data_IF_696646330495
#
_entry.id   IF_696646330495
#
_cell.length_a   1.000
_cell.length_b   1.000
_cell.length_c   1.000
_cell.angle_alpha   90.00
_cell.angle_beta   90.00
_cell.angle_gamma   90.00
#
_symmetry.space_group_name_H-M   'P 1'
#
loop_
_entity.id
_entity.type
_entity.pdbx_description
1 polymer ?
#
# COMPACT_ATOMS: atom_id res chain seq x y z
N UNK A 1 23.31 -9.30 -6.04
CA UNK A 1 22.05 -8.77 -6.92
C UNK A 1 22.94 -7.28 -6.98
N UNK A 2 22.31 -6.63 -7.64
CA UNK A 2 22.60 -5.00 -8.27
C UNK A 2 21.26 -4.22 -7.38
N UNK A 3 21.89 -3.36 -6.69
CA UNK A 3 21.03 -2.71 -5.82
C UNK A 3 20.47 -1.06 -6.91
N UNK A 4 19.18 -0.66 -7.11
CA UNK A 4 19.22 0.63 -7.91
C UNK A 4 18.93 1.51 -6.94
N UNK A 5 20.35 2.28 -7.89
CA UNK A 5 20.72 3.86 -7.21
C UNK A 5 19.56 5.04 -7.70
N UNK A 6 20.06 6.00 -6.62
CA UNK A 6 18.57 6.98 -6.94
C UNK A 6 19.29 8.00 -7.82
N UNK A 7 20.53 7.91 -8.61
CA UNK A 7 21.07 8.45 -9.42
C UNK A 7 20.98 7.26 -10.84
N UNK A 8 19.89 6.79 -11.91
CA UNK A 8 20.31 6.09 -12.54
C UNK A 8 21.70 6.69 -13.60
N UNK A 9 21.95 7.33 -13.72
CA UNK A 9 23.42 7.77 -14.83
C UNK A 9 24.80 7.19 -13.98
N UNK A 10 24.58 7.09 -12.92
CA UNK A 10 25.74 6.50 -11.70
C UNK A 10 25.79 4.83 -12.28
N UNK A 11 24.10 4.29 -12.17
CA UNK A 11 23.82 2.98 -12.26
C UNK A 11 24.77 1.81 -13.55
N UNK A 12 25.72 1.28 -13.62
CA UNK A 12 26.57 0.98 -14.40
C UNK A 12 26.57 -0.62 -14.97
N UNK A 13 25.64 -1.46 -13.75
CA UNK A 13 24.78 -2.37 -14.28
C UNK A 13 23.29 -2.51 -13.73
N UNK A 14 22.12 -3.20 -14.73
CA UNK A 14 20.86 -3.47 -14.74
C UNK A 14 20.80 -4.01 -12.58
N UNK A 15 20.18 -2.75 -12.20
CA UNK A 15 19.79 -2.95 -10.87
C UNK A 15 18.51 -4.51 -11.20
N UNK A 16 18.71 -5.22 -9.97
CA UNK A 16 17.88 -6.17 -10.06
C UNK A 16 16.69 -6.14 -8.73
N UNK A 17 16.97 -5.26 -8.20
CA UNK A 17 16.13 -4.47 -6.52
C UNK A 17 16.56 -3.25 -5.84
N UNK A 18 15.55 -2.98 -5.67
CA UNK A 18 15.39 -1.44 -4.58
C UNK A 18 14.70 -1.74 -3.47
N UNK A 19 15.36 -0.95 -2.59
CA UNK A 19 14.92 -0.41 -0.95
C UNK A 19 13.79 0.22 -1.15
N UNK A 20 12.59 -0.62 -0.56
CA UNK A 20 11.43 -0.01 -0.72
C UNK A 20 11.50 1.38 0.35
N UNK A 21 12.14 1.53 1.48
CA UNK A 21 12.47 2.18 2.48
C UNK A 21 14.27 2.29 2.97
N UNK A 22 14.31 3.56 3.56
CA UNK A 22 15.36 4.07 4.02
C UNK A 22 15.73 3.78 5.26
N UNK A 23 15.37 2.63 5.55
CA UNK A 23 15.57 1.67 6.72
C UNK A 23 16.05 0.67 6.41
N UNK A 24 15.82 -0.01 4.82
CA UNK A 24 16.37 -0.89 4.43
C UNK A 24 15.41 -2.18 4.74
N UNK A 25 14.23 -1.97 5.06
CA UNK A 25 13.28 -3.34 6.00
C UNK A 25 12.93 -4.28 5.16
N UNK A 26 12.53 -3.71 3.67
CA UNK A 26 12.23 -4.08 2.87
C UNK A 26 12.66 -3.92 1.30
N UNK A 27 13.06 -4.92 0.61
CA UNK A 27 13.99 -4.97 -0.74
C UNK A 27 12.64 -5.64 -1.82
N UNK A 28 12.45 -4.38 -2.63
CA UNK A 28 11.61 -5.40 -3.63
C UNK A 28 12.22 -5.82 -5.03
N UNK A 29 11.75 -6.59 -5.25
CA UNK A 29 12.18 -7.09 -6.93
C UNK A 29 10.85 -7.07 -7.82
N UNK A 30 10.96 -6.55 -9.10
CA UNK A 30 9.96 -6.14 -9.95
C UNK A 30 10.23 -7.15 -11.31
N UNK A 31 9.46 -7.09 -12.14
CA UNK A 31 9.32 -7.67 -13.73
C UNK A 31 9.67 -6.36 -14.20
N UNK A 32 9.43 -5.15 -13.83
CA UNK A 32 9.37 -3.48 -14.46
C UNK A 32 9.96 -2.86 -13.72
N UNK A 33 11.35 -3.42 -13.24
CA UNK A 33 12.62 -2.47 -12.52
C UNK A 33 13.29 -1.31 -13.59
N UNK A 34 13.37 -1.34 -14.68
CA UNK A 34 13.35 -0.46 -15.90
C UNK A 34 11.83 -0.11 -16.71
N UNK A 35 11.76 1.35 -17.45
CA UNK A 35 10.53 1.45 -17.97
C UNK A 35 10.95 0.65 -19.38
N UNK A 36 11.87 0.32 -20.11
CA UNK A 36 12.25 0.05 -21.10
C UNK A 36 12.74 -1.37 -21.63
N UNK A 37 12.85 -2.30 -20.22
CA UNK A 37 12.79 -3.42 -19.94
C UNK A 37 12.37 -5.03 -19.22
N UNK A 38 11.80 -5.56 -19.52
CA UNK A 38 11.50 -6.66 -18.35
C UNK A 38 12.87 -7.01 -17.56
N UNK A 39 12.46 -7.56 -16.37
CA UNK A 39 13.52 -8.74 -15.86
C UNK A 39 12.92 -9.57 -15.83
N UNK A 40 13.70 -10.70 -15.81
CA UNK A 40 13.64 -12.06 -16.31
C UNK A 40 13.32 -12.95 -14.35
N UNK A 41 12.06 -12.52 -13.52
CA UNK A 41 12.01 -12.75 -12.42
C UNK A 41 10.74 -14.06 -12.49
N UNK A 42 11.69 -14.95 -11.76
CA UNK A 42 11.23 -16.40 -11.77
C UNK A 42 11.72 -17.15 -10.87
N UNK A 43 10.62 -18.18 -9.80
CA UNK A 43 10.96 -19.28 -9.04
C UNK A 43 11.14 -20.46 -9.51
N UNK A 44 10.95 -21.47 -8.46
CA UNK A 44 10.92 -22.85 -8.64
C UNK A 44 11.65 -23.69 -9.69
N UNK A 45 13.25 -23.02 -9.76
CA UNK A 45 14.20 -23.09 -11.03
C UNK A 45 13.89 -22.13 -12.38
N UNK A 46 13.10 -21.75 -12.03
CA UNK A 46 12.49 -21.11 -13.40
C UNK A 46 11.23 -21.34 -14.22
N UNK A 47 10.54 -22.28 -13.46
CA UNK A 47 9.46 -22.94 -13.89
C UNK A 47 8.32 -21.81 -13.50
N UNK A 48 8.18 -20.63 -12.65
CA UNK A 48 6.91 -20.09 -12.70
C UNK A 48 7.58 -18.68 -12.64
N UNK A 49 6.88 -17.82 -13.55
CA UNK A 49 7.32 -16.01 -13.50
C UNK A 49 6.76 -15.42 -12.84
N UNK A 50 7.09 -14.63 -12.37
CA UNK A 50 6.85 -13.43 -11.09
C UNK A 50 6.74 -12.17 -11.77
N UNK A 51 5.60 -12.05 -10.89
CA UNK A 51 5.39 -9.98 -11.16
C UNK A 51 6.35 -9.28 -10.31
N UNK A 52 6.20 -9.46 -9.09
CA UNK A 52 7.33 -8.70 -7.70
C UNK A 52 7.14 -9.90 -6.91
N UNK A 53 8.51 -9.47 -6.00
CA UNK A 53 8.50 -9.73 -4.95
C UNK A 53 9.20 -9.06 -3.73
N UNK A 54 8.50 -9.33 -3.11
CA UNK A 54 8.92 -7.92 -1.88
C UNK A 54 9.07 -9.02 -0.74
N UNK A 55 10.37 -8.62 -0.23
CA UNK A 55 11.13 -9.27 0.95
C UNK A 55 11.55 -8.71 2.49
N UNK A 56 10.76 -9.13 3.51
CA UNK A 56 11.29 -8.46 4.85
C UNK A 56 12.07 -8.82 5.28
N UNK A 57 12.76 -8.05 6.26
CA UNK A 57 14.11 -8.21 7.11
C UNK A 57 13.30 -7.60 8.54
N UNK A 58 13.67 -8.67 9.50
CA UNK A 58 13.38 -8.61 11.00
C UNK A 58 14.69 -8.91 11.76
N UNK A 59 15.31 -7.85 12.20
CA UNK A 59 16.71 -7.81 13.17
C UNK A 59 18.17 -8.36 11.76
N UNK A 60 17.78 -7.41 10.74
CA UNK A 60 18.39 -7.76 9.97
C UNK A 60 18.46 -9.00 9.26
N UNK A 61 17.58 -9.69 9.00
CA UNK A 61 17.55 -10.96 8.46
C UNK A 61 16.41 -11.14 7.63
N UNK A 62 16.25 -11.75 6.23
CA UNK A 62 14.93 -12.04 5.64
C UNK A 62 14.18 -12.94 6.49
N UNK A 63 13.09 -12.42 6.91
CA UNK A 63 12.43 -12.94 7.75
C UNK A 63 10.88 -13.44 7.43
N UNK A 64 10.04 -12.82 6.27
CA UNK A 64 9.30 -12.68 5.58
C UNK A 64 9.32 -12.41 3.83
N UNK A 65 8.60 -13.00 3.13
CA UNK A 65 8.58 -12.63 1.65
C UNK A 65 7.00 -12.75 1.20
N UNK A 66 6.84 -11.71 0.55
CA UNK A 66 5.52 -11.55 -0.86
C UNK A 66 5.94 -12.06 -1.60
N UNK A 67 5.57 -12.34 -2.50
CA UNK A 67 5.78 -12.98 -3.87
C UNK A 67 4.25 -13.13 -4.82
N UNK A 68 4.55 -12.08 -5.48
CA UNK A 68 3.13 -11.94 -6.68
C UNK A 68 3.72 -12.21 -8.14
N UNK A 69 2.56 -13.45 -8.19
CA UNK A 69 2.79 -14.08 -9.59
C UNK A 69 2.01 -13.87 -10.67
N UNK A 70 0.81 -13.35 -10.53
CA UNK A 70 0.06 -12.23 -11.45
C UNK A 70 -0.79 -11.48 -10.47
N UNK A 71 -0.65 -10.54 -11.24
CA UNK A 71 -1.94 -9.52 -10.98
C UNK A 71 -2.60 -8.93 -12.10
N UNK A 72 -3.52 -8.91 -12.12
CA UNK A 72 -4.64 -8.43 -13.66
C UNK A 72 -4.54 -7.05 -14.16
N UNK A 73 -3.96 -6.58 -13.13
CA UNK A 73 -3.96 -5.05 -13.46
C UNK A 73 -2.35 -4.73 -14.21
N UNK A 74 -1.37 -5.44 -13.83
CA UNK A 74 -0.10 -5.67 -14.28
C UNK A 74 0.37 -6.75 -15.74
N UNK A 75 -0.31 -7.66 -15.56
CA UNK A 75 -0.03 -8.87 -16.83
C UNK A 75 -1.03 -8.68 -17.21
N UNK A 76 -2.42 -8.02 -17.40
CA UNK A 76 -3.30 -8.27 -18.13
C UNK A 76 -3.98 -9.45 -17.88
N UNK A 77 -5.36 -9.97 -18.81
CA UNK A 77 -5.99 -10.95 -18.80
C UNK A 77 -5.79 -12.22 -18.80
N UNK A 78 -5.68 -13.14 -18.07
CA UNK A 78 -5.10 -14.80 -18.05
C UNK A 78 -6.61 -15.59 -18.31
N UNK A 79 -6.26 -16.84 -18.49
CA UNK A 79 -7.46 -18.00 -19.29
C UNK A 79 -7.11 -18.72 -17.86
N UNK A 80 -8.76 -19.26 -17.21
CA UNK A 80 -8.33 -19.59 -16.20
C UNK A 80 -8.05 -21.10 -16.09
N UNK A 81 -7.64 -21.49 -16.79
CA UNK A 81 -6.81 -22.99 -17.13
C UNK A 81 -5.70 -22.66 -17.40
N UNK A 82 -5.35 -21.56 -17.37
CA UNK A 82 -3.61 -21.01 -17.35
C UNK A 82 -3.51 -20.94 -15.64
N UNK A 83 -4.54 -20.46 -15.32
CA UNK A 83 -4.10 -19.66 -13.83
C UNK A 83 -4.32 -20.71 -12.86
N UNK A 84 -5.22 -22.15 -13.46
CA UNK A 84 -5.22 -23.27 -12.77
C UNK A 84 -3.88 -23.85 -12.45
N UNK A 85 -3.39 -24.14 -13.88
CA UNK A 85 -1.99 -24.92 -14.17
C UNK A 85 -1.24 -24.00 -13.31
N UNK A 86 -1.21 -22.70 -13.21
CA UNK A 86 0.21 -21.78 -12.06
C UNK A 86 0.07 -22.30 -11.15
N UNK A 87 -0.93 -22.07 -10.51
CA UNK A 87 -1.95 -22.38 -9.07
C UNK A 87 -1.39 -24.01 -8.80
N UNK A 88 -1.76 -24.69 -9.12
CA UNK A 88 -1.30 -26.00 -8.96
C UNK A 88 0.14 -26.32 -8.75
N UNK A 89 0.51 -26.17 -10.19
CA UNK A 89 2.04 -25.54 -9.82
C UNK A 89 3.27 -25.43 -9.14
N UNK A 90 2.50 -24.37 -8.56
CA UNK A 90 2.92 -23.43 -6.78
C UNK A 90 2.67 -24.32 -5.93
N UNK A 91 1.54 -24.97 -5.73
CA UNK A 91 1.28 -26.12 -4.69
C UNK A 91 1.49 -27.38 -4.37
N UNK A 92 1.98 -27.61 -5.59
CA UNK A 92 2.88 -29.06 -6.01
C UNK A 92 4.36 -28.82 -5.28
N UNK A 93 5.26 -27.42 -5.92
CA UNK A 93 6.41 -27.49 -5.50
C UNK A 93 6.25 -26.64 -3.57
N UNK A 94 5.57 -25.97 -3.40
CA UNK A 94 5.11 -25.64 -1.93
C UNK A 94 5.23 -27.10 -1.09
N UNK A 95 4.24 -27.81 -1.66
CA UNK A 95 4.16 -29.18 -0.73
C UNK A 95 5.65 -30.33 -0.60
N UNK A 96 6.75 -30.29 -1.83
CA UNK A 96 7.58 -30.98 -1.77
C UNK A 96 8.87 -30.38 -0.80
N UNK A 97 8.64 -28.91 -0.88
CA UNK A 97 9.49 -28.24 -0.35
C UNK A 97 8.93 -28.37 1.38
N UNK A 98 7.88 -28.17 1.76
CA UNK A 98 7.25 -27.82 3.31
C UNK A 98 7.22 -28.81 3.54
N UNK A 99 7.14 -29.88 2.76
CA UNK A 99 7.02 -31.79 3.71
C UNK A 99 5.66 -31.65 4.50
N UNK A 100 4.19 -31.04 4.20
CA UNK A 100 3.16 -31.06 4.79
C UNK A 100 1.99 -30.90 3.96
N UNK A 101 0.82 -31.66 3.91
CA UNK A 101 -0.17 -31.76 3.29
C UNK A 101 -0.57 -29.71 4.03
N UNK A 102 -1.55 -28.85 2.61
CA UNK A 102 -1.63 -27.79 3.04
C UNK A 102 -2.71 -27.80 3.45
N UNK A 103 -3.41 -26.86 4.21
CA UNK A 103 -5.23 -26.29 4.71
C UNK A 103 -5.68 -25.39 4.01
N UNK A 104 -6.77 -25.61 3.37
CA UNK A 104 -7.55 -24.76 2.82
C UNK A 104 -7.87 -23.72 3.90
N UNK A 105 -7.75 -22.42 3.94
CA UNK A 105 -8.51 -21.64 4.33
C UNK A 105 -9.19 -20.49 4.04
N UNK A 106 -10.78 -19.33 4.64
CA UNK A 106 -11.37 -18.49 3.36
C UNK A 106 -10.44 -17.36 4.57
N UNK A 107 -9.88 -16.51 3.48
CA UNK A 107 -9.52 -15.48 4.17
C UNK A 107 -10.32 -13.80 4.57
N UNK A 108 -11.17 -13.95 3.40
CA UNK A 108 -11.80 -13.06 3.19
C UNK A 108 -13.72 -13.20 2.82
N UNK A 109 -14.87 -13.62 3.24
CA UNK A 109 -15.48 -14.24 2.45
C UNK A 109 -16.56 -13.20 2.49
N UNK A 110 -16.81 -12.32 2.70
CA UNK A 110 -17.35 -11.07 2.76
C UNK A 110 -17.12 -9.69 2.03
N UNK A 111 -15.60 -9.91 1.35
CA UNK A 111 -15.17 -8.62 0.79
C UNK A 111 -15.67 -8.30 -0.95
N UNK A 112 -15.44 -6.94 -1.09
CA UNK A 112 -15.94 -7.14 -2.20
C UNK A 112 -15.46 -8.18 -3.36
N UNK A 113 -14.17 -8.53 -3.21
CA UNK A 113 -13.27 -9.28 -3.72
C UNK A 113 -13.18 -10.79 -2.88
N UNK A 114 -13.71 -11.91 -2.81
CA UNK A 114 -13.80 -13.09 -1.64
C UNK A 114 -12.42 -13.37 -1.69
N UNK A 115 -11.07 -14.10 -1.17
CA UNK A 115 -9.98 -14.25 -0.84
C UNK A 115 -10.16 -15.85 -0.46
N UNK A 116 -9.36 -16.77 -0.75
CA UNK A 116 -9.11 -18.11 -0.44
C UNK A 116 -7.10 -18.40 -0.80
N UNK A 117 -7.18 -19.06 0.49
CA UNK A 117 -5.87 -19.29 0.77
C UNK A 117 -5.64 -21.07 1.41
N UNK A 118 -4.32 -21.13 0.67
CA UNK A 118 -4.06 -22.58 0.81
C UNK A 118 -3.20 -22.54 1.91
N UNK A 119 -2.55 -22.54 2.95
CA UNK A 119 -1.70 -22.68 3.87
C UNK A 119 -1.15 -23.87 4.70
N UNK A 120 0.56 -23.85 4.12
CA UNK A 120 1.47 -24.87 5.07
C UNK A 120 2.13 -24.07 6.16
N UNK A 121 2.03 -25.12 7.11
CA UNK A 121 2.61 -24.50 8.40
C UNK A 121 3.81 -25.51 9.14
N UNK A 122 5.15 -25.20 8.53
CA UNK A 122 6.09 -26.53 9.61
C UNK A 122 7.32 -25.81 10.29
N UNK A 123 7.86 -26.69 10.39
CA UNK A 123 8.88 -26.12 11.71
C UNK A 123 9.66 -25.48 11.24
N UNK A 124 9.77 -25.32 9.85
CA UNK A 124 10.86 -24.57 8.36
C UNK A 124 10.03 -23.37 8.27
N UNK A 125 8.85 -22.95 8.79
CA UNK A 125 8.21 -21.79 8.36
C UNK A 125 6.42 -22.15 8.15
N UNK A 126 5.98 -20.83 7.14
CA UNK A 126 4.92 -20.79 7.05
C UNK A 126 4.73 -20.22 5.67
N UNK A 127 3.80 -20.97 4.50
CA UNK A 127 3.55 -20.60 3.09
C UNK A 127 2.32 -20.43 2.96
N UNK A 128 2.03 -18.94 2.91
CA UNK A 128 0.10 -18.95 2.66
C UNK A 128 0.27 -18.69 0.80
N UNK A 129 -0.56 -19.36 0.29
CA UNK A 129 -0.55 -19.31 -1.37
C UNK A 129 -2.42 -18.78 -1.38
N UNK A 130 -2.20 -17.69 -1.73
CA UNK A 130 -3.38 -16.57 -1.84
C UNK A 130 -4.07 -15.98 -3.36
N UNK A 131 -5.52 -16.48 -3.45
CA UNK A 131 -6.12 -16.21 -4.64
C UNK A 131 -7.27 -15.43 -4.81
N UNK A 132 -8.22 -14.68 -5.27
CA UNK A 132 -9.33 -14.53 -5.37
C UNK A 132 -10.13 -15.41 -6.15
N UNK A 133 -10.96 -15.73 -5.31
CA UNK A 133 -12.54 -16.42 -5.61
C UNK A 133 -12.83 -15.82 -7.39
N UNK A 134 -12.57 -16.81 -8.19
CA UNK A 134 -13.33 -16.57 -9.66
C UNK A 134 -14.70 -17.73 -9.93
N UNK A 135 -14.12 -18.83 -9.61
CA UNK A 135 -15.16 -19.67 -9.73
C UNK A 135 -16.34 -19.85 -8.92
N UNK A 136 -17.29 -18.84 -8.84
CA UNK A 136 -18.28 -18.54 -7.89
C UNK A 136 -19.64 -18.44 -8.39
N UNK A 137 -20.29 -19.50 -8.32
CA UNK A 137 -21.98 -20.15 -8.95
C UNK A 137 -22.43 -18.86 -8.76
N UNK A 138 -22.99 -18.67 -10.08
CA UNK A 138 -24.07 -17.43 -10.32
C UNK A 138 -22.89 -15.94 -10.74
N UNK A 139 -21.86 -15.95 -10.42
CA UNK A 139 -20.80 -14.16 -10.41
C UNK A 139 -19.76 -15.09 -11.41
N UNK A 140 -19.72 -14.02 -12.57
CA UNK A 140 -18.93 -14.07 -13.78
C UNK A 140 -17.69 -13.70 -12.86
N UNK A 141 -17.25 -13.81 -12.55
CA UNK A 141 -15.61 -13.28 -11.45
C UNK A 141 -14.32 -13.72 -12.49
N UNK A 142 -13.31 -13.24 -12.82
CA UNK A 142 -12.20 -13.04 -13.34
C UNK A 142 -11.14 -13.73 -12.24
N UNK A 143 -9.75 -14.14 -12.33
CA UNK A 143 -8.58 -14.19 -11.41
C UNK A 143 -8.08 -12.88 -12.21
N UNK A 144 -8.07 -12.25 -10.63
CA UNK A 144 -7.64 -11.00 -10.69
C UNK A 144 -6.03 -11.16 -9.92
N UNK A 145 -5.32 -11.85 -8.97
CA UNK A 145 -4.59 -12.19 -8.36
C UNK A 145 -4.20 -13.57 -7.93
N UNK A 146 -2.75 -13.66 -7.85
CA UNK A 146 -2.00 -14.77 -7.54
C UNK A 146 -0.81 -14.51 -6.25
N UNK A 147 -0.86 -14.99 -5.05
CA UNK A 147 0.37 -14.23 -4.42
C UNK A 147 0.62 -15.42 -3.37
N UNK A 148 1.66 -15.54 -2.78
CA UNK A 148 2.17 -16.33 -1.96
C UNK A 148 3.27 -15.33 -0.96
N UNK A 149 2.54 -15.66 0.17
CA UNK A 149 3.38 -14.97 1.39
C UNK A 149 4.08 -16.01 2.11
N UNK A 150 5.27 -16.02 2.52
CA UNK A 150 6.20 -16.64 2.97
C UNK A 150 6.47 -16.18 4.51
N UNK A 151 7.41 -17.01 5.17
CA UNK A 151 7.26 -16.29 6.75
C UNK A 151 8.28 -17.58 7.40
N UNK A 152 9.29 -17.16 7.56
CA UNK A 152 10.40 -17.72 8.75
C UNK A 152 9.18 -18.35 10.07
N UNK A 153 10.44 -19.87 10.72
CA UNK A 153 9.53 -19.48 12.36
C UNK A 153 9.83 -18.72 12.88
N UNK A 154 8.17 -18.99 13.43
CA UNK A 154 7.76 -17.84 14.37
C UNK A 154 7.61 -16.16 13.77
N UNK A 155 7.91 -15.69 12.83
CA UNK A 155 7.72 -14.64 11.84
C UNK A 155 6.48 -14.23 11.17
N UNK A 156 5.35 -15.31 10.54
CA UNK A 156 4.09 -15.42 10.55
C UNK A 156 3.74 -13.91 11.37
N UNK A 157 2.55 -13.16 10.74
CA UNK A 157 2.17 -12.00 11.50
C UNK A 157 0.62 -12.34 10.98
N UNK A 158 -0.12 -10.92 11.53
CA UNK A 158 -1.44 -10.72 11.34
C UNK A 158 -2.39 -11.09 9.75
N UNK A 159 -1.13 -10.80 8.99
CA UNK A 159 -1.65 -10.98 7.36
C UNK A 159 -1.80 -12.37 7.13
N UNK A 160 -0.95 -13.38 7.78
CA UNK A 160 -1.22 -14.80 7.43
C UNK A 160 -1.85 -15.71 8.31
N UNK A 161 -3.10 -15.11 8.81
CA UNK A 161 -4.40 -15.72 9.54
C UNK A 161 -3.86 -15.55 11.16
N UNK A 162 -2.73 -15.32 11.33
CA UNK A 162 -2.70 -14.85 13.05
C UNK A 162 -3.75 -13.97 13.12
N UNK A 163 -4.60 -14.61 14.45
CA UNK A 163 -5.59 -13.72 14.66
C UNK A 163 -4.93 -12.04 14.98
N UNK A 164 -5.27 -10.91 15.00
CA UNK A 164 -5.38 -9.31 14.77
C UNK A 164 -6.00 -8.73 15.66
N UNK A 165 -5.36 -8.67 17.03
CA UNK A 165 -6.14 -7.85 17.42
C UNK A 165 -5.64 -6.20 16.72
N UNK A 166 -6.74 -5.69 16.12
CA UNK A 166 -6.64 -4.44 16.01
C UNK A 166 -5.69 -3.54 16.74
N UNK A 167 -5.11 -2.46 15.68
CA UNK A 167 -4.42 -1.60 16.89
C UNK A 167 -5.15 -0.89 18.06
N UNK A 168 -4.87 -1.25 18.88
CA UNK A 168 -5.19 -0.22 20.33
C UNK A 168 -5.12 1.37 20.25
N UNK A 169 -5.87 2.00 20.77
CA UNK A 169 -5.26 3.11 21.11
C UNK A 169 -4.05 3.90 21.49
N UNK A 170 -3.42 3.04 22.35
CA UNK A 170 -2.87 3.49 23.30
C UNK A 170 -1.56 2.85 22.86
N UNK A 171 -1.18 1.96 21.78
CA UNK A 171 -0.55 1.53 20.94
C UNK A 171 -0.41 2.90 19.71
N UNK A 172 -1.23 3.21 19.75
CA UNK A 172 -1.05 4.63 18.49
C UNK A 172 -0.18 5.66 18.77
N UNK A 173 -0.53 5.95 20.38
CA UNK A 173 -0.32 7.30 20.67
C UNK A 173 1.08 6.55 21.05
N UNK A 174 1.72 5.96 21.38
CA UNK A 174 3.20 5.51 21.85
C UNK A 174 4.55 5.50 20.24
N UNK A 175 3.28 5.88 19.30
CA UNK A 175 4.09 5.53 17.36
C UNK A 175 3.89 7.24 17.32
N UNK A 176 3.31 8.15 18.28
CA UNK A 176 3.48 9.66 18.03
C UNK A 176 4.98 10.09 18.36
N UNK A 177 5.89 10.49 17.69
CA UNK A 177 7.11 10.89 18.31
C UNK A 177 6.96 12.56 17.99
N UNK A 178 7.65 13.05 19.38
CA UNK A 178 7.74 14.68 19.40
C UNK A 178 8.99 14.64 19.09
N UNK A 179 9.79 15.88 18.48
CA UNK A 179 11.30 16.48 18.72
C UNK A 179 11.63 17.69 19.33
N UNK A 180 12.78 17.61 19.83
CA UNK A 180 12.92 19.31 20.22
C UNK A 180 13.05 20.67 19.31
N UNK A 181 12.94 20.50 18.18
CA UNK A 181 12.38 20.99 16.86
C UNK A 181 11.32 21.68 16.43
N UNK A 182 10.48 21.06 17.01
CA UNK A 182 8.81 21.25 16.96
C UNK A 182 8.24 20.35 16.14
N UNK A 183 8.83 19.05 15.23
CA UNK A 183 8.10 18.06 14.93
C UNK A 183 7.32 17.57 15.42
N UNK A 184 6.24 17.31 15.63
CA UNK A 184 5.06 16.02 16.47
C UNK A 184 4.75 15.65 14.94
N UNK A 185 4.82 13.69 14.75
CA UNK A 185 4.80 13.10 13.99
C UNK A 185 4.19 11.75 13.95
N UNK A 186 4.16 10.98 13.26
CA UNK A 186 3.17 8.99 13.14
C UNK A 186 4.41 8.67 12.92
N UNK A 187 5.17 7.63 13.63
CA UNK A 187 6.27 6.37 12.93
C UNK A 187 5.67 5.44 12.58
N UNK A 188 5.89 4.31 12.08
CA UNK A 188 5.95 3.20 12.03
C UNK A 188 4.65 2.90 10.76
N UNK A 189 4.27 3.85 10.07
CA UNK A 189 3.34 3.74 8.60
C UNK A 189 4.60 3.18 7.62
N UNK A 190 4.11 1.98 7.41
CA UNK A 190 4.98 0.90 6.37
C UNK A 190 5.30 1.87 5.36
N UNK A 191 6.24 1.45 4.60
CA UNK A 191 6.14 2.03 3.16
C UNK A 191 5.94 0.70 1.69
N UNK A 192 5.05 1.27 1.21
CA UNK A 192 4.60 0.60 -0.27
C UNK A 192 4.83 1.76 -1.26
N UNK A 193 5.57 0.71 -1.76
CA UNK A 193 5.86 1.35 -3.21
C UNK A 193 4.44 1.52 -4.69
N UNK A 194 4.11 2.26 -4.75
CA UNK A 194 2.52 2.18 -5.66
C UNK A 194 3.28 1.39 -7.13
N UNK A 195 4.29 1.59 -7.76
CA UNK A 195 4.67 1.29 -8.57
C UNK A 195 4.56 2.32 -9.75
N UNK A 196 3.24 2.09 -11.14
CA UNK A 196 3.46 2.86 -11.89
C UNK A 196 2.03 3.78 -11.84
N UNK A 197 1.71 4.55 -12.96
CA UNK A 197 0.61 5.31 -12.37
C UNK A 197 -0.71 4.80 -12.44
N UNK A 198 -1.44 5.49 -11.27
CA UNK A 198 -2.63 5.32 -10.75
C UNK A 198 -3.11 4.42 -9.41
N UNK A 199 -1.98 3.91 -9.04
CA UNK A 199 -1.68 2.79 -8.03
C UNK A 199 -1.94 4.01 -6.61
N UNK A 200 -2.12 5.02 -6.54
CA UNK A 200 -1.25 5.98 -5.18
C UNK A 200 -2.62 5.94 -4.08
N UNK A 201 -3.92 5.73 -4.50
CA UNK A 201 -5.19 5.31 -3.60
C UNK A 201 -4.73 4.15 -2.94
N UNK A 202 -4.63 2.90 -3.98
CA UNK A 202 -3.90 2.15 -3.33
C UNK A 202 -3.29 1.49 -2.35
N UNK A 203 -2.32 1.87 -3.08
CA UNK A 203 -0.71 2.29 -2.19
C UNK A 203 -1.31 2.66 -0.72
N UNK A 204 -1.68 3.79 -0.88
CA UNK A 204 -1.84 4.73 0.47
C UNK A 204 -2.83 4.37 1.55
N UNK A 205 -3.81 3.29 1.04
CA UNK A 205 -4.66 2.33 1.54
C UNK A 205 -4.17 1.69 2.08
N UNK A 206 -3.26 0.68 1.29
CA UNK A 206 -2.64 -0.72 2.14
C UNK A 206 -1.54 -0.11 3.10
N UNK A 207 -1.06 1.32 2.89
CA UNK A 207 0.21 1.63 4.24
C UNK A 207 -0.65 2.17 5.26
N UNK A 208 -1.84 2.40 5.35
CA UNK A 208 -2.83 2.44 6.29
C UNK A 208 -3.49 1.64 6.76
N UNK A 209 -3.60 0.21 6.44
CA UNK A 209 -4.45 -0.78 6.86
C UNK A 209 -3.18 -1.77 7.36
N UNK A 210 -1.88 -2.00 6.74
CA UNK A 210 -0.85 -2.39 7.81
C UNK A 210 -0.66 -1.57 9.10
N UNK A 211 -0.96 -0.41 8.82
CA UNK A 211 -0.18 0.84 10.03
C UNK A 211 -1.05 0.00 11.47
N UNK A 212 -2.95 0.05 10.82
CA UNK A 212 -3.99 -0.22 11.77
C UNK A 212 -3.99 -1.93 11.78
N UNK A 213 -3.11 -2.81 11.15
CA UNK A 213 -3.11 -4.71 11.37
C UNK A 213 -4.17 -4.75 10.35
N UNK A 214 -5.01 -4.18 9.66
CA UNK A 214 -6.19 -4.85 8.70
C UNK A 214 -5.70 -5.44 7.42
N UNK A 215 -5.49 -6.76 7.49
CA UNK A 215 -5.70 -7.59 6.16
C UNK A 215 -6.36 -7.14 4.63
N UNK A 216 -5.22 -6.32 4.29
CA UNK A 216 -5.69 -6.40 2.73
C UNK A 216 -4.26 -5.52 2.36
N UNK A 217 -4.37 -6.08 0.97
CA UNK A 217 -3.38 -5.47 0.08
C UNK A 217 -3.73 -4.83 -0.97
N UNK A 218 -2.75 -4.20 -1.92
CA UNK A 218 -3.12 -2.90 -3.42
C UNK A 218 -3.38 -3.62 -4.10
N UNK A 219 -3.10 -5.27 -4.68
CA UNK A 219 -4.07 -5.57 -5.72
C UNK A 219 -5.34 -5.55 -4.82
N UNK A 220 -5.75 -6.30 -3.90
CA UNK A 220 -6.93 -6.52 -3.70
C UNK A 220 -7.93 -5.28 -3.55
N UNK A 221 -6.88 -3.86 -3.30
CA UNK A 221 -7.93 -2.56 -3.23
C UNK A 221 -8.62 -2.20 -4.82
N UNK A 222 -7.00 -2.59 -4.92
CA UNK A 222 -7.00 -2.25 -7.20
C UNK A 222 -8.01 -2.49 -7.61
N UNK A 223 -8.49 -3.73 -7.76
CA UNK A 223 -9.96 -3.71 -8.15
C UNK A 223 -11.31 -2.86 -7.61
N UNK A 224 -10.92 -2.71 -6.06
CA UNK A 224 -12.04 -1.75 -5.57
C UNK A 224 -12.14 -0.32 -6.33
N UNK A 225 -10.47 0.30 -6.18
CA UNK A 225 -10.25 1.59 -6.40
C UNK A 225 -9.95 2.17 -7.76
N UNK A 226 -10.22 0.98 -8.35
CA UNK A 226 -9.85 0.79 -10.33
C UNK A 226 -10.64 1.76 -11.11
N UNK A 227 -10.20 2.95 -11.24
CA UNK A 227 -10.40 3.73 -12.20
C UNK A 227 -9.97 4.11 -13.34
N UNK A 228 -10.07 3.98 -14.56
CA UNK A 228 -9.80 4.01 -15.47
C UNK A 228 -8.39 4.63 -15.92
N UNK A 229 -7.16 4.37 -15.87
CA UNK A 229 -5.66 5.02 -16.09
C UNK A 229 -5.56 5.94 -16.80
N UNK A 230 -6.64 6.34 -17.70
CA UNK A 230 -6.84 7.44 -18.86
C UNK A 230 -7.60 8.44 -18.09
N UNK A 231 -8.17 8.55 -17.20
CA UNK A 231 -8.58 9.76 -16.92
C UNK A 231 -7.82 10.21 -15.16
N UNK A 232 -7.29 11.01 -15.41
CA UNK A 232 -6.33 11.71 -14.39
C UNK A 232 -7.10 11.92 -12.92
N UNK A 233 -6.58 11.03 -11.52
CA UNK A 233 -7.51 10.53 -10.70
C UNK A 233 -8.20 11.89 -10.05
N UNK A 234 -9.07 12.08 -10.69
CA UNK A 234 -10.22 13.55 -10.19
C UNK A 234 -10.37 12.76 -8.55
N UNK A 235 -10.37 13.46 -7.83
CA UNK A 235 -10.29 13.71 -6.33
C UNK A 235 -12.02 13.41 -5.73
N UNK A 236 -12.84 13.54 -6.58
CA UNK A 236 -14.36 12.91 -6.44
C UNK A 236 -13.98 11.59 -6.63
N UNK A 237 -13.65 11.15 -7.82
CA UNK A 237 -13.43 9.56 -7.78
C UNK A 237 -12.71 8.83 -6.98
N UNK A 238 -11.26 9.78 -6.59
CA UNK A 238 -10.85 8.88 -5.13
C UNK A 238 -11.37 8.72 -4.10
N UNK A 239 -12.20 9.72 -3.71
CA UNK A 239 -13.32 9.50 -2.65
C UNK A 239 -14.23 8.63 -2.65
N UNK A 240 -14.94 8.36 -3.95
CA UNK A 240 -15.96 7.28 -4.50
C UNK A 240 -15.28 5.67 -3.87
N UNK A 241 -14.11 5.29 -4.20
CA UNK A 241 -13.67 4.38 -4.61
C UNK A 241 -12.91 4.34 -2.67
N UNK A 242 -12.34 5.53 -1.76
CA UNK A 242 -12.64 4.96 -0.81
C UNK A 242 -13.68 4.69 -0.13
N UNK A 243 -14.92 5.37 -0.64
CA UNK A 243 -16.09 4.51 0.21
C UNK A 243 -16.74 3.10 0.09
N UNK A 244 -16.35 2.99 -1.25
CA UNK A 244 -16.17 1.26 -1.70
C UNK A 244 -15.66 0.25 -0.33
N UNK A 245 -14.32 0.76 0.24
CA UNK A 245 -13.59 0.52 0.88
C UNK A 245 -13.92 -0.18 2.42
N UNK A 246 -14.76 0.86 3.23
CA UNK A 246 -15.60 1.04 3.93
C UNK A 246 -16.24 -0.50 4.33
N UNK A 247 -17.34 -1.05 3.35
CA UNK A 247 -18.17 -1.68 3.26
C UNK A 247 -16.91 -3.02 3.18
N UNK A 248 -16.13 -2.92 2.58
CA UNK A 248 -15.28 -4.68 2.59
C UNK A 248 -14.49 -4.98 3.39
N UNK A 249 -14.12 -3.72 3.93
CA UNK A 249 -13.08 -4.15 4.91
C UNK A 249 -13.50 -3.97 6.84
N UNK A 250 -14.76 -3.60 7.10
CA UNK A 250 -15.49 -3.49 8.27
C UNK A 250 -15.13 -2.47 8.87
N UNK A 251 -14.14 -1.31 8.14
CA UNK A 251 -13.35 0.04 8.54
C UNK A 251 -14.55 1.20 8.55
N UNK A 252 -14.18 2.45 9.43
CA UNK A 252 -15.24 3.55 8.84
C UNK A 252 -14.46 4.37 8.32
N UNK A 253 -15.12 4.93 7.30
CA UNK A 253 -14.96 6.13 6.43
C UNK A 253 -15.28 7.13 6.93
N UNK A 254 -14.27 8.05 7.23
CA UNK A 254 -15.08 9.39 7.94
C UNK A 254 -14.10 10.48 6.90
N UNK A 255 -15.17 11.30 6.00
CA UNK A 255 -14.53 12.16 5.10
C UNK A 255 -14.43 13.57 6.06
N UNK A 256 -12.80 13.77 6.26
CA UNK A 256 -12.51 15.28 7.23
C UNK A 256 -13.38 16.35 6.33
N UNK A 257 -12.64 16.51 4.91
CA UNK A 257 -12.83 17.35 3.74
C UNK A 257 -13.35 16.80 2.60
N UNK A 258 -14.44 17.35 2.31
CA UNK A 258 -15.07 16.13 1.24
C UNK A 258 -15.14 17.43 0.07
N UNK A 259 -14.40 17.38 -0.77
CA UNK A 259 -14.48 18.28 -2.27
C UNK A 259 -16.30 18.16 -2.58
N UNK A 260 -17.32 17.51 -2.89
CA UNK A 260 -18.46 17.48 -3.21
C UNK A 260 -19.41 18.65 -2.17
N UNK A 261 -18.82 18.84 -0.71
CA UNK A 261 -19.66 19.32 0.28
C UNK A 261 -18.83 20.31 0.49
N UNK A 262 -17.66 20.61 0.35
CA UNK A 262 -16.54 22.11 0.49
C UNK A 262 -15.87 22.91 -0.09
N UNK A 263 -16.58 22.77 -2.00
CA UNK A 263 -16.57 23.56 -2.55
C UNK A 263 -18.17 24.21 -2.53
N UNK A 264 -17.67 25.49 -2.88
CA UNK A 264 -19.67 25.81 -3.29
C UNK A 264 -19.41 26.05 -4.65
N UNK A 265 -20.91 26.14 -5.80
CA UNK A 265 -20.90 25.99 -6.88
C UNK A 265 -19.81 27.72 -7.42
N UNK A 266 -19.63 28.72 -6.57
CA UNK A 266 -18.72 29.57 -7.04
C UNK A 266 -17.25 29.51 -6.81
N UNK A 267 -16.60 27.76 -6.38
CA UNK A 267 -15.41 27.42 -6.07
C UNK A 267 -15.21 27.73 -4.55
N UNK A 268 -15.75 28.76 -3.54
CA UNK A 268 -15.08 28.51 -2.23
C UNK A 268 -14.95 27.49 -1.00
N UNK A 269 -13.98 27.46 -0.87
CA UNK A 269 -13.61 26.72 0.15
C UNK A 269 -14.36 26.62 1.23
N UNK A 270 -14.81 25.72 2.03
CA UNK A 270 -16.12 26.06 3.21
C UNK A 270 -15.00 25.80 4.83
N UNK A 271 -13.87 24.92 4.56
CA UNK A 271 -12.84 24.78 5.56
C UNK A 271 -12.09 26.16 5.53
N UNK A 272 -11.67 26.70 6.91
CA UNK A 272 -10.75 27.71 6.98
C UNK A 272 -9.33 26.36 6.63
N UNK A 273 -8.38 27.49 6.75
CA UNK A 273 -6.89 27.16 6.99
C UNK A 273 -6.75 26.58 8.81
N UNK A 274 -7.30 27.43 9.75
CA UNK A 274 -7.39 27.04 11.14
C UNK A 274 -7.84 25.44 11.09
N UNK A 275 -9.25 25.20 10.79
CA UNK A 275 -10.07 24.36 10.61
C UNK A 275 -8.94 22.78 9.84
N UNK A 276 -8.63 23.24 9.21
CA UNK A 276 -7.75 22.23 8.34
C UNK A 276 -6.45 21.97 9.00
N UNK A 277 -5.94 22.99 9.40
CA UNK A 277 -4.57 22.50 10.94
C UNK A 277 -5.59 21.88 12.36
N UNK A 278 -6.20 22.29 12.44
CA UNK A 278 -7.08 21.76 13.88
C UNK A 278 -7.12 20.23 13.51
N UNK A 279 -7.54 19.94 12.45
CA UNK A 279 -7.37 18.54 12.10
C UNK A 279 -6.39 17.68 11.78
N UNK A 280 -5.88 18.02 11.17
CA UNK A 280 -3.77 17.83 10.99
C UNK A 280 -3.44 17.42 12.74
N UNK A 281 -3.79 18.28 13.37
CA UNK A 281 -2.93 18.06 14.31
C UNK A 281 -3.76 17.32 15.53
N UNK A 282 -5.02 17.09 15.67
CA UNK A 282 -5.58 16.03 16.17
C UNK A 282 -5.45 14.94 16.10
N UNK A 283 -5.16 14.33 14.17
CA UNK A 283 -5.36 13.08 14.01
C UNK A 283 -3.91 12.90 14.78
N UNK A 284 -2.78 13.76 14.48
CA UNK A 284 -0.96 13.22 14.27
C UNK A 284 -1.38 12.99 15.88
N UNK A 285 -1.47 13.67 16.68
CA UNK A 285 -1.83 13.61 18.46
C UNK A 285 -2.41 12.42 18.55
N UNK A 286 -3.09 12.00 18.26
CA UNK A 286 -4.00 10.35 18.45
C UNK A 286 -2.92 9.25 17.71
N UNK A 287 -2.49 9.64 17.10
CA UNK A 287 -1.21 8.61 15.92
C UNK A 287 -1.90 7.84 14.93
N UNK A 288 -2.94 8.44 14.25
CA UNK A 288 -3.69 7.97 13.52
C UNK A 288 -3.73 8.93 12.04
N UNK A 289 -3.22 8.49 10.60
CA UNK A 289 -2.64 8.63 9.56
C UNK A 289 -4.28 9.07 9.11
N UNK A 290 -3.72 10.26 8.21
CA UNK A 290 -5.02 10.66 7.36
C UNK A 290 -4.50 10.53 6.33
N UNK A 291 -5.63 9.80 5.32
CA UNK A 291 -5.48 9.88 3.86
C UNK A 291 -5.19 11.48 2.67
N UNK A 292 -4.92 11.44 2.33
CA UNK A 292 -4.72 13.05 1.55
C UNK A 292 -4.42 13.24 0.34
N UNK A 293 -6.08 13.91 -0.19
CA UNK A 293 -6.11 13.69 -1.86
C UNK A 293 -5.73 15.28 -2.03
N UNK A 294 -4.80 15.15 -2.89
CA UNK A 294 -4.00 17.04 -3.15
C UNK A 294 -3.34 17.38 -4.56
N UNK A 295 -3.87 18.06 -5.31
CA UNK A 295 -2.93 18.67 -6.42
C UNK A 295 -1.43 18.80 -6.50
N UNK A 296 -0.53 17.94 -7.08
CA UNK A 296 0.83 17.76 -7.14
C UNK A 296 1.53 18.72 -8.04
N UNK A 297 2.70 19.24 -8.00
CA UNK A 297 3.64 20.41 -8.17
C UNK A 297 3.05 21.36 -8.71
N UNK A 298 1.89 21.93 -7.72
CA UNK A 298 1.14 23.36 -7.61
C UNK A 298 2.55 23.77 -6.37
N UNK A 299 2.71 23.37 -5.39
CA UNK A 299 3.72 24.36 -4.35
C UNK A 299 5.04 23.60 -4.06
N UNK A 300 5.86 24.26 -3.42
CA UNK A 300 7.30 23.32 -3.35
C UNK A 300 6.84 22.28 -1.94
N UNK A 301 7.72 21.52 -1.87
CA UNK A 301 7.64 20.53 -1.12
C UNK A 301 9.21 19.86 -0.51
N UNK A 302 9.26 19.73 0.63
CA UNK A 302 11.31 19.12 1.28
C UNK A 302 10.72 17.89 1.45
N UNK A 303 11.94 16.72 1.14
CA UNK A 303 12.43 16.87 0.15
C UNK A 303 11.44 17.16 -1.67
N UNK A 304 11.86 18.12 -2.70
CA UNK A 304 11.13 17.98 -3.52
C UNK A 304 10.75 16.58 -4.25
N UNK A 305 9.85 16.79 -5.43
CA UNK A 305 9.40 15.72 -6.46
C UNK A 305 10.28 14.88 -6.90
N UNK A 306 10.30 13.64 -7.22
CA UNK A 306 11.21 13.13 -8.16
C UNK A 306 11.45 13.05 -9.02
N UNK A 307 12.86 13.03 -9.77
CA UNK A 307 12.85 13.64 -10.87
C UNK A 307 12.20 13.20 -12.38
N UNK A 308 11.43 12.06 -12.27
CA UNK A 308 10.71 10.51 -12.90
C UNK A 308 9.51 10.32 -11.83
N UNK A 309 8.56 10.29 -12.91
CA UNK A 309 7.00 9.99 -12.32
C UNK A 309 6.66 10.59 -12.32
N UNK A 310 4.64 10.73 -11.72
CA UNK A 310 4.43 12.34 -11.40
C UNK A 310 4.53 13.16 -10.84
N UNK A 311 4.58 14.22 -11.99
CA UNK A 311 4.84 15.46 -11.24
C UNK A 311 4.28 16.85 -11.04
N UNK A 312 2.69 16.16 -11.64
CA UNK A 312 1.85 17.38 -11.37
C UNK A 312 0.53 16.39 -11.45
N UNK A 313 -1.12 16.57 -11.20
CA UNK A 313 -1.79 16.31 -11.24
C UNK A 313 -2.56 16.07 -10.20
N UNK A 314 -3.91 14.95 -10.22
CA UNK A 314 -4.27 14.42 -8.45
C UNK A 314 -3.49 13.42 -7.73
N UNK A 315 -3.08 13.50 -6.66
CA UNK A 315 -2.77 12.63 -5.89
C UNK A 315 -3.17 12.63 -4.53
N UNK A 316 -2.77 10.94 -4.29
CA UNK A 316 -3.58 10.81 -2.69
C UNK A 316 -2.32 10.39 -1.95
N UNK A 317 -2.07 10.99 -0.58
CA UNK A 317 -0.80 10.75 0.21
C UNK A 317 -1.09 10.94 1.84
N UNK A 318 -0.47 10.29 2.77
CA UNK A 318 -0.57 10.53 3.69
C UNK A 318 -0.16 11.79 4.90
N UNK A 319 -1.26 12.36 5.52
CA UNK A 319 -0.95 12.99 6.50
C UNK A 319 -0.19 12.64 7.41
N UNK A 320 1.01 12.86 8.07
CA UNK A 320 1.54 12.04 9.12
C UNK A 320 2.24 12.79 10.54
N UNK A 321 1.72 14.46 10.88
CA UNK A 321 2.44 15.33 11.36
C UNK A 321 2.29 16.50 11.28
N UNK A 322 3.14 17.59 11.75
CA UNK A 322 3.02 18.61 11.95
C UNK A 322 4.28 19.05 12.40
N UNK A 323 4.76 20.70 12.05
CA UNK A 323 5.56 21.40 12.95
C UNK A 323 4.96 22.92 13.08
N UNK A 324 4.67 23.02 14.28
CA UNK A 324 4.34 24.73 14.63
C UNK A 324 4.98 26.48 14.83
N UNK A 325 6.08 25.40 15.51
CA UNK A 325 7.43 26.56 15.26
C UNK A 325 7.77 27.05 13.69
N UNK A 326 7.53 25.78 12.49
CA UNK A 326 7.78 25.99 11.23
C UNK A 326 6.77 26.62 10.28
N UNK A 327 5.65 25.80 11.02
CA UNK A 327 4.45 26.30 10.49
C UNK A 327 4.13 25.14 8.97
N UNK A 328 4.58 24.55 8.95
CA UNK A 328 4.71 23.01 9.03
C UNK A 328 3.63 21.42 8.68
N UNK A 329 3.38 21.07 7.96
CA UNK A 329 2.83 19.98 7.65
C UNK A 329 3.85 18.76 7.41
N UNK A 330 3.72 17.65 8.34
CA UNK A 330 4.29 16.92 7.75
C UNK A 330 3.80 15.59 6.85
N UNK A 331 4.17 14.92 5.84
CA UNK A 331 3.59 13.64 5.08
C UNK A 331 4.27 13.11 4.93
N UNK A 332 3.85 11.89 3.97
CA UNK A 332 4.63 10.28 3.25
C UNK A 332 4.08 10.39 1.83
N UNK A 333 4.83 9.71 1.31
CA UNK A 333 3.99 9.41 -0.48
C UNK A 333 4.64 7.84 -0.40
N UNK A 334 3.58 7.31 -1.56
CA UNK A 334 3.93 6.11 -1.90
C UNK A 334 5.19 5.86 -3.09
N UNK A 335 6.04 6.65 -3.28
CA UNK A 335 6.92 6.28 -3.73
C UNK A 335 8.25 5.76 -3.61
N UNK A 336 8.29 5.13 -2.24
CA UNK A 336 9.54 4.31 -1.63
C UNK A 336 10.39 5.29 -1.06
N UNK A 337 11.84 4.94 -0.89
CA UNK A 337 13.10 5.27 0.05
C UNK A 337 13.23 6.73 -0.36
N UNK A 338 13.15 7.48 0.93
CA UNK A 338 13.47 9.23 0.82
C UNK A 338 12.23 9.83 0.94
N UNK A 339 10.67 9.15 0.80
CA UNK A 339 9.81 9.79 0.49
C UNK A 339 9.00 9.21 1.98
N UNK A 340 9.25 8.71 2.91
CA UNK A 340 8.63 8.41 3.99
C UNK A 340 8.52 9.45 5.30
N UNK A 341 9.25 10.68 5.10
CA UNK A 341 8.76 12.34 5.67
C UNK A 341 9.28 12.74 4.56
N UNK A 342 7.93 13.82 4.56
CA UNK A 342 8.22 14.93 3.64
C UNK A 342 7.54 16.52 4.18
N UNK A 343 7.88 17.40 4.00
CA UNK A 343 7.07 18.56 4.39
C UNK A 343 7.18 19.55 3.15
N UNK A 344 5.79 20.46 4.03
CA UNK A 344 5.74 21.75 3.18
C UNK A 344 4.83 22.90 4.13
N UNK A 345 4.86 23.74 3.32
CA UNK A 345 3.86 24.92 4.42
C UNK A 345 2.77 24.64 4.81
N UNK A 346 2.17 24.83 5.82
CA UNK A 346 1.06 24.58 6.48
C UNK A 346 -0.49 25.52 5.42
N UNK A 347 0.27 26.36 4.66
CA UNK A 347 -0.18 27.16 4.13
C UNK A 347 -0.54 27.02 2.57
N UNK A 348 0.87 26.14 1.82
CA UNK A 348 0.80 25.52 0.42
C UNK A 348 0.17 24.35 1.14
N UNK A 349 0.30 23.36 2.05
CA UNK A 349 -0.37 22.27 2.52
C UNK A 349 -1.96 22.72 2.15
N UNK A 350 -2.36 23.29 3.09
CA UNK A 350 -3.70 23.92 2.76
C UNK A 350 -4.26 23.96 1.63
N UNK A 351 -3.64 24.96 0.68
CA UNK A 351 -4.02 25.48 -1.11
C UNK A 351 -4.04 24.07 -1.84
N UNK A 352 -2.83 23.13 -1.75
CA UNK A 352 -3.26 21.21 -2.64
C UNK A 352 -4.21 20.95 -2.26
N UNK A 353 -4.19 21.23 -0.91
CA UNK A 353 -5.25 20.13 -0.67
C UNK A 353 -6.89 20.23 -1.45
N UNK A 354 -7.54 18.99 -1.92
CA UNK A 354 -8.68 18.56 -2.17
C UNK A 354 -9.87 17.69 -1.80
N UNK A 355 -9.03 16.99 -0.82
CA UNK A 355 -9.57 16.24 0.43
C UNK A 355 -8.78 15.47 1.06
N UNK A 356 -9.60 15.20 2.46
CA UNK A 356 -8.85 14.94 3.69
C UNK A 356 -9.55 13.71 4.62
N UNK A 357 -9.28 12.67 4.61
CA UNK A 357 -10.26 11.69 5.10
C UNK A 357 -9.38 10.85 6.24
N UNK A 358 -10.16 9.87 7.06
CA UNK A 358 -9.85 9.41 8.11
C UNK A 358 -10.68 7.79 7.80
N UNK A 359 -9.49 7.35 8.30
CA UNK A 359 -10.19 5.29 7.89
C UNK A 359 -9.30 4.71 8.70
N UNK A 360 -10.40 4.05 10.00
CA UNK A 360 -10.09 3.22 11.31
C UNK A 360 -11.36 1.67 11.36
N UNK A 361 -10.29 1.11 11.82
CA UNK A 361 -11.78 -0.33 12.55
C UNK A 361 -13.11 0.79 13.61
N UNK A 362 -14.21 -0.49 12.74
CA UNK A 362 -15.39 0.45 13.80
C UNK A 362 -15.12 0.48 15.20
N UNK A 363 -15.86 1.43 15.49
CA UNK A 363 -15.27 1.44 17.02
C UNK A 363 -14.40 1.81 17.41
N UNK A 364 -13.30 2.26 16.52
CA UNK A 364 -12.25 3.59 16.90
C UNK A 364 -12.73 5.05 16.88
#
# INVERSE_FOLDING_TARGET
YVLKLEDQKMQQKPPQFEWVSSARDRARFSRHMFSNAETKLTMFGGSVKLEEAILEFVSGKAARATISFYNRGDSGDIEAREFDRIFKLIGQNLSQVMKVAPKRQIISANAALPVTGWLWASPSGVALLEYNEYNTPGKVTKPEFLRLKLAAPNQADWSMGKLAVGVQRMELLQRVTKKPDGDVYITGVPMVDQGQKGYCVAASCQRLFEYMRIPCDQHEMAKLVSIDAGSGASVITMQKSLAKIDGAFKVTFKPLINPELYYSSAGKRRVSEKAFFSLVKEYADKGVPLLWGLMLGQKPEDPPLPGGGQVSGGHMRMLIGYNLVKNQVLFTDSWGAGHELKRMTMLDAYDVTLGLYSMAPRGF
#
